data_IF_335181148132
#
_entry.id   IF_335181148132
#
_cell.length_a   1.000
_cell.length_b   1.000
_cell.length_c   1.000
_cell.angle_alpha   90.00
_cell.angle_beta   90.00
_cell.angle_gamma   90.00
#
_symmetry.space_group_name_H-M   'P 1'
#
loop_
_entity.id
_entity.type
_entity.pdbx_description
1 polymer ?
#
# COMPACT_ATOMS: atom_id res chain seq x y z
N UNK A 1 6.90 -7.03 4.69
CA UNK A 1 6.82 -8.84 4.96
C UNK A 1 7.63 -9.73 3.24
N UNK A 2 8.90 -10.34 3.53
CA UNK A 2 9.53 -11.19 2.35
C UNK A 2 8.69 -12.58 2.22
N UNK A 3 8.46 -12.60 1.18
CA UNK A 3 7.76 -14.15 0.99
C UNK A 3 8.07 -14.65 -0.61
N UNK A 4 8.15 -15.79 -0.75
CA UNK A 4 7.78 -16.74 -2.11
C UNK A 4 7.17 -17.75 -2.01
N UNK A 5 6.27 -17.98 -0.99
CA UNK A 5 5.45 -18.56 -0.96
C UNK A 5 3.86 -18.20 -1.28
N UNK A 6 3.42 -18.45 -2.48
CA UNK A 6 1.96 -17.79 -2.58
C UNK A 6 0.71 -18.05 -1.57
N UNK A 7 0.87 -19.04 -0.80
CA UNK A 7 -0.27 -19.25 0.35
C UNK A 7 0.24 -17.89 1.16
N UNK A 8 1.56 -17.63 1.23
CA UNK A 8 1.90 -16.32 2.49
C UNK A 8 1.57 -15.32 2.22
N UNK A 9 1.32 -14.81 0.61
CA UNK A 9 1.13 -13.64 -0.07
C UNK A 9 -0.16 -13.36 0.31
N UNK A 10 -0.90 -14.20 0.05
CA UNK A 10 -2.54 -13.89 -0.10
C UNK A 10 -3.28 -13.76 1.24
N UNK A 11 -2.64 -13.88 2.46
CA UNK A 11 -3.30 -13.33 3.84
C UNK A 11 -3.11 -12.60 4.46
N UNK A 12 -1.57 -11.88 4.49
CA UNK A 12 -1.14 -10.79 5.28
C UNK A 12 -0.46 -9.63 4.53
N UNK A 13 -0.29 -9.65 3.45
CA UNK A 13 0.19 -8.60 2.47
C UNK A 13 -0.91 -7.77 1.90
N UNK A 14 -2.12 -8.26 1.81
CA UNK A 14 -3.31 -7.65 1.46
C UNK A 14 -3.65 -6.64 2.01
N UNK A 15 -3.48 -6.12 3.03
CA UNK A 15 -4.27 -4.90 3.89
C UNK A 15 -3.61 -3.93 4.00
N UNK A 16 -4.09 -2.40 3.50
CA UNK A 16 -3.23 -1.26 3.35
C UNK A 16 -2.35 -1.23 4.76
N UNK A 17 -1.38 -0.30 4.78
CA UNK A 17 -1.19 -0.21 6.36
C UNK A 17 -1.25 1.50 6.34
N UNK A 18 -1.48 2.38 7.22
CA UNK A 18 -2.07 3.39 7.48
C UNK A 18 -0.75 4.30 8.28
N UNK A 19 0.65 3.59 8.44
CA UNK A 19 1.43 4.30 9.41
C UNK A 19 2.92 4.34 8.55
N UNK A 20 3.96 5.23 9.15
CA UNK A 20 5.44 5.44 8.68
C UNK A 20 5.84 3.85 9.05
N UNK A 21 6.84 3.21 8.15
CA UNK A 21 7.03 2.38 7.76
C UNK A 21 8.87 2.68 7.36
N UNK A 22 9.86 1.86 7.91
CA UNK A 22 11.56 1.89 7.48
C UNK A 22 11.76 1.00 6.87
N UNK A 23 11.71 0.14 5.55
CA UNK A 23 11.86 -0.62 5.18
C UNK A 23 13.27 -1.57 4.77
N UNK A 24 14.02 -0.11 5.34
CA UNK A 24 15.74 -0.42 5.23
C UNK A 24 16.52 -1.51 5.93
N UNK A 25 16.09 -2.11 6.86
CA UNK A 25 16.42 -3.12 7.27
C UNK A 25 16.44 -4.39 6.70
N UNK A 26 14.92 -4.31 6.41
CA UNK A 26 14.10 -5.13 5.14
C UNK A 26 15.07 -5.44 4.03
N UNK A 27 15.20 -4.36 3.50
CA UNK A 27 15.82 -4.55 2.23
C UNK A 27 17.19 -5.15 2.12
N UNK A 28 18.28 -4.41 3.16
CA UNK A 28 19.58 -4.90 3.14
C UNK A 28 19.83 -6.40 3.51
N UNK A 29 18.72 -6.68 4.33
CA UNK A 29 18.75 -8.14 4.72
C UNK A 29 18.32 -9.07 3.64
N UNK A 30 17.85 -8.90 2.10
CA UNK A 30 17.84 -9.93 1.12
C UNK A 30 18.94 -9.90 0.39
N UNK A 31 19.34 -11.36 0.30
CA UNK A 31 20.14 -12.04 -0.70
C UNK A 31 20.27 -11.15 -2.27
N UNK A 32 21.48 -10.95 -2.33
CA UNK A 32 21.56 -10.15 -3.38
C UNK A 32 22.03 -11.19 -4.86
N UNK A 33 21.73 -12.34 -4.40
CA UNK A 33 21.79 -13.34 -5.68
C UNK A 33 20.24 -13.76 -5.64
N UNK A 34 19.30 -13.30 -5.64
CA UNK A 34 18.03 -13.58 -5.74
C UNK A 34 17.15 -12.51 -6.41
N UNK A 35 16.60 -12.27 -7.15
CA UNK A 35 15.45 -11.29 -7.40
C UNK A 35 14.50 -11.42 -7.11
N UNK A 36 13.90 -10.12 -6.60
CA UNK A 36 12.28 -9.22 -5.94
C UNK A 36 11.94 -8.76 -6.67
N UNK A 37 10.57 -8.84 -6.37
CA UNK A 37 10.13 -8.02 -6.33
C UNK A 37 9.49 -6.76 -5.25
N UNK A 38 9.43 -5.49 -4.96
CA UNK A 38 9.04 -4.71 -3.64
C UNK A 38 7.72 -3.83 -4.28
N UNK A 39 6.56 -3.90 -3.08
CA UNK A 39 5.56 -2.87 -3.50
C UNK A 39 6.27 -1.69 -2.38
N UNK A 40 6.34 -0.42 -2.40
CA UNK A 40 6.61 0.26 -1.69
C UNK A 40 5.69 2.24 -2.09
N UNK A 41 6.24 3.09 -1.09
CA UNK A 41 5.46 4.23 -1.71
C UNK A 41 6.61 4.85 -2.20
N UNK A 42 6.10 6.05 -3.17
CA UNK A 42 7.30 6.89 -4.06
C UNK A 42 9.04 7.46 -2.96
N UNK A 43 8.18 8.18 -2.14
CA UNK A 43 9.47 8.27 -1.26
C UNK A 43 10.46 6.98 -1.33
N UNK A 44 10.32 6.18 -1.15
CA UNK A 44 11.21 4.90 -0.99
C UNK A 44 11.60 4.17 -1.96
N UNK A 45 10.70 4.51 -3.12
CA UNK A 45 11.14 4.21 -4.12
C UNK A 45 12.36 5.49 -4.97
N UNK A 46 12.52 6.52 -4.38
CA UNK A 46 13.06 7.38 -4.95
C UNK A 46 14.14 7.23 -4.21
N UNK A 47 14.40 6.53 -2.90
CA UNK A 47 15.43 5.85 -2.06
C UNK A 47 16.14 5.02 -3.23
N UNK A 48 15.38 4.19 -3.15
CA UNK A 48 16.02 2.81 -3.86
C UNK A 48 16.59 3.23 -5.33
N UNK A 49 15.73 4.13 -6.03
CA UNK A 49 16.34 4.26 -7.70
C UNK A 49 17.47 5.15 -7.20
N UNK A 50 17.90 5.88 -6.42
CA UNK A 50 19.60 6.27 -6.36
C UNK A 50 20.34 5.60 -5.98
N UNK A 51 19.92 4.34 -4.85
CA UNK A 51 21.03 3.36 -4.30
C UNK A 51 21.33 2.69 -6.13
N UNK A 52 20.27 1.92 -6.71
CA UNK A 52 20.18 1.78 -7.79
C UNK A 52 21.38 2.49 -9.11
N UNK A 53 20.86 3.08 -8.98
CA UNK A 53 22.12 4.56 -10.06
C UNK A 53 23.38 4.31 -9.41
N UNK A 54 23.92 3.81 -8.18
CA UNK A 54 25.18 3.41 -7.68
C UNK A 54 25.33 2.17 -8.03
N UNK A 55 24.93 1.46 -7.98
CA UNK A 55 24.99 -0.50 -8.47
C UNK A 55 24.43 -0.85 -7.13
N UNK A 56 23.79 -0.44 -6.13
CA UNK A 56 23.20 -0.89 -4.91
C UNK A 56 21.93 -1.90 -5.01
N UNK A 57 21.65 -2.56 -4.61
CA UNK A 57 20.55 -3.38 -4.28
C UNK A 57 19.61 -3.52 -6.34
N UNK A 58 20.54 -4.00 -6.85
CA UNK A 58 20.06 -4.26 -7.93
C UNK A 58 19.26 -5.26 -8.51
N UNK A 59 19.24 -6.53 -7.19
CA UNK A 59 18.56 -7.37 -7.12
C UNK A 59 16.91 -6.87 -7.04
N UNK A 60 16.60 -5.90 -6.65
CA UNK A 60 14.85 -5.58 -6.87
C UNK A 60 14.82 -5.05 -7.89
N UNK A 61 14.56 -5.82 -9.06
CA UNK A 61 14.12 -5.89 -10.19
C UNK A 61 12.87 -5.73 -10.62
N UNK A 62 12.13 -5.64 -10.10
CA UNK A 62 10.82 -4.63 -9.81
C UNK A 62 10.45 -4.01 -9.11
N UNK A 63 9.90 -2.45 -9.38
CA UNK A 63 9.38 -1.96 -8.15
C UNK A 63 7.80 -1.75 -8.39
N UNK A 64 7.17 -1.62 -7.76
CA UNK A 64 5.64 -1.34 -7.66
C UNK A 64 5.40 -0.21 -7.13
N UNK A 65 5.01 0.83 -7.55
CA UNK A 65 4.57 2.07 -6.44
C UNK A 65 3.04 2.14 -5.93
N UNK A 66 3.09 2.08 -4.89
CA UNK A 66 2.01 2.74 -4.85
C UNK A 66 1.30 4.31 -5.06
N UNK A 67 0.11 4.61 -5.47
CA UNK A 67 -0.72 6.12 -5.61
C UNK A 67 -0.51 6.51 -4.14
N UNK A 68 0.43 7.19 -3.77
CA UNK A 68 0.11 7.68 -2.55
C UNK A 68 0.33 9.41 -2.30
N UNK A 69 -0.92 9.85 -1.70
CA UNK A 69 -1.65 11.19 -1.61
C UNK A 69 -0.30 11.62 -0.12
N UNK A 70 -0.40 10.84 0.85
CA UNK A 70 0.33 11.13 2.09
C UNK A 70 0.17 9.79 3.24
N UNK A 71 1.33 10.45 4.23
CA UNK A 71 1.32 9.04 5.14
C UNK A 71 0.74 10.08 6.54
N UNK A 72 -0.18 9.06 7.22
CA UNK A 72 -0.39 9.94 8.52
C UNK A 72 0.86 9.26 9.62
N UNK A 73 0.72 10.15 10.94
CA UNK A 73 1.96 10.15 11.72
C UNK A 73 0.85 9.00 12.87
N UNK A 74 1.83 8.37 13.93
CA UNK A 74 1.20 7.21 14.85
C UNK A 74 0.11 7.97 15.45
N UNK A 75 -0.22 9.23 15.66
CA UNK A 75 -1.02 9.85 16.42
C UNK A 75 -2.35 9.91 15.98
N UNK A 76 -2.19 9.83 14.17
CA UNK A 76 -3.59 9.29 13.61
C UNK A 76 -4.49 8.43 14.45
N UNK A 77 -3.56 7.23 14.19
CA UNK A 77 -4.18 6.25 14.83
C UNK A 77 -4.44 6.18 16.73
N UNK A 78 -3.60 6.92 17.35
CA UNK A 78 -3.93 7.02 18.58
C UNK A 78 -5.20 8.05 18.55
N UNK A 79 -5.76 8.52 17.92
CA UNK A 79 -7.17 9.73 17.81
C UNK A 79 -8.18 8.67 17.36
N UNK A 80 -7.65 7.88 16.40
CA UNK A 80 -8.63 6.91 15.82
C UNK A 80 -9.57 6.07 17.02
N UNK A 81 -8.04 5.40 17.65
CA UNK A 81 -8.33 4.20 18.96
C UNK A 81 -9.62 5.50 20.24
N UNK A 82 -9.02 6.08 20.28
CA UNK A 82 -9.71 7.07 21.28
C UNK A 82 -11.25 7.49 20.58
N UNK A 83 -11.59 7.38 19.43
CA UNK A 83 -12.76 8.00 19.28
C UNK A 83 -14.13 6.94 19.43
N UNK A 84 -13.00 5.63 18.79
CA UNK A 84 -13.75 4.10 18.82
C UNK A 84 -14.08 4.05 20.99
N UNK A 85 -13.15 4.89 21.83
CA UNK A 85 -13.17 4.64 23.33
C UNK A 85 -12.32 3.61 23.20
N UNK A 86 -11.12 3.07 22.07
CA UNK A 86 -9.95 2.01 22.84
C UNK A 86 -9.17 2.63 23.57
N UNK A 87 -8.15 1.96 24.51
CA UNK A 87 -7.07 2.33 24.94
C UNK A 87 -5.99 1.85 23.88
N UNK A 88 -4.70 2.07 23.67
CA UNK A 88 -3.94 1.32 22.75
C UNK A 88 -3.72 0.57 23.40
N UNK A 89 -3.40 0.78 24.63
CA UNK A 89 -2.36 -0.32 25.40
C UNK A 89 -3.23 -2.29 25.64
N UNK A 90 -4.44 -1.75 25.07
CA UNK A 90 -5.11 -3.17 25.01
C UNK A 90 -5.92 -3.80 23.25
N UNK A 91 -5.40 -3.25 22.48
CA UNK A 91 -5.36 -3.64 21.35
C UNK A 91 -4.23 -4.71 21.21
N UNK A 92 -5.04 -5.43 20.54
CA UNK A 92 -4.09 -6.85 20.09
C UNK A 92 -4.17 -6.89 18.38
N UNK A 93 -4.95 -6.24 17.71
CA UNK A 93 -4.46 -6.41 16.57
C UNK A 93 -5.39 -5.16 15.93
N UNK A 94 -4.82 -4.29 15.21
CA UNK A 94 -4.98 -3.70 14.07
C UNK A 94 -5.29 -4.16 12.24
N UNK A 95 -6.40 -3.92 12.05
CA UNK A 95 -6.23 -3.83 10.44
C UNK A 95 -7.19 -2.34 10.24
N UNK A 96 -6.29 -1.81 9.37
CA UNK A 96 -6.77 -0.69 8.40
C UNK A 96 -7.93 -0.70 7.69
N UNK A 97 -8.06 -1.87 7.35
CA UNK A 97 -9.04 -1.84 5.33
C UNK A 97 -9.13 -3.46 5.50
N UNK A 98 -10.28 -3.29 5.75
CA UNK A 98 -10.97 -5.40 5.64
C UNK A 98 -12.17 -5.14 5.28
N UNK A 99 -12.49 -6.09 4.00
CA UNK A 99 -13.65 -6.02 3.94
C UNK A 99 -13.73 -6.03 2.39
N UNK A 100 -15.59 -6.21 1.77
CA UNK A 100 -15.48 -5.13 0.67
C UNK A 100 -14.88 -3.86 0.21
N UNK A 101 -14.80 -3.66 -1.18
CA UNK A 101 -14.53 -1.83 -0.82
C UNK A 101 -15.34 -0.85 -0.52
N UNK A 102 -15.15 0.24 0.39
CA UNK A 102 -13.94 0.66 0.68
C UNK A 102 -13.51 0.18 1.90
N UNK A 103 -14.01 -0.89 2.13
CA UNK A 103 -13.78 -1.13 3.30
C UNK A 103 -13.95 -0.89 4.79
N UNK A 104 -13.83 -1.31 5.84
CA UNK A 104 -13.49 -0.64 7.73
C UNK A 104 -12.49 -1.13 8.15
N UNK A 105 -12.37 -0.25 9.67
CA UNK A 105 -10.97 -0.50 9.95
C UNK A 105 -11.84 -1.87 10.98
N UNK A 106 -10.82 -2.95 11.68
CA UNK A 106 -10.88 -3.72 12.53
C UNK A 106 -9.90 -3.63 13.54
N UNK A 107 -10.12 -3.27 14.63
CA UNK A 107 -9.71 -3.65 16.13
C UNK A 107 -10.16 -4.76 17.35
N UNK A 108 -9.41 -5.51 17.53
CA UNK A 108 -9.53 -6.58 18.04
C UNK A 108 -8.77 -5.89 19.90
N UNK A 109 -9.42 -5.97 20.58
CA UNK A 109 -9.07 -5.39 21.84
C UNK A 109 -9.32 -6.44 22.94
N UNK A 110 -8.25 -6.50 23.96
CA UNK A 110 -8.52 -8.06 25.06
C UNK A 110 -10.01 -7.75 26.32
N UNK A 111 -10.50 -8.58 26.25
CA UNK A 111 -11.97 -9.18 26.61
C UNK A 111 -13.03 -7.92 26.24
N UNK A 112 -12.86 -7.86 24.98
CA UNK A 112 -13.90 -7.09 24.64
C UNK A 112 -14.21 -8.21 23.26
N UNK A 113 -15.45 -7.99 22.54
CA UNK A 113 -15.80 -7.92 21.27
C UNK A 113 -15.35 -7.15 20.30
N UNK A 114 -14.76 -7.70 18.79
CA UNK A 114 -13.67 -6.80 18.12
C UNK A 114 -14.93 -5.78 17.45
N UNK A 115 -13.73 -4.19 17.43
CA UNK A 115 -14.70 -3.44 16.90
C UNK A 115 -14.67 -3.36 15.64
N UNK A 116 -15.63 -3.19 14.93
CA UNK A 116 -15.63 -2.75 13.10
C UNK A 116 -16.12 -1.40 13.28
N UNK A 117 -15.37 -0.58 12.17
CA UNK A 117 -15.92 1.28 11.94
C UNK A 117 -15.46 1.24 10.71
N UNK A 118 -16.53 2.49 10.05
CA UNK A 118 -16.22 2.36 8.69
C UNK A 118 -15.03 3.47 8.25
N UNK A 119 -13.90 2.24 7.23
CA UNK A 119 -12.95 3.46 7.17
C UNK A 119 -13.05 4.77 6.77
N UNK A 120 -13.49 4.76 5.75
CA UNK A 120 -13.93 6.39 4.87
C UNK A 120 -14.10 7.58 5.56
N UNK A 121 -14.83 7.41 6.30
CA UNK A 121 -14.74 8.45 7.28
C UNK A 121 -14.09 8.95 8.49
N UNK A 122 -13.01 7.55 8.96
CA UNK A 122 -11.70 8.03 9.79
C UNK A 122 -11.01 8.50 8.71
N UNK A 123 -10.61 8.31 8.04
CA UNK A 123 -9.71 8.82 6.34
C UNK A 123 -9.97 10.01 6.09
N UNK A 124 -10.97 10.48 6.17
CA UNK A 124 -11.37 12.17 5.71
C UNK A 124 -11.09 12.63 6.77
N UNK A 125 -10.93 12.22 7.93
CA UNK A 125 -10.52 13.14 9.48
C UNK A 125 -9.03 13.26 9.83
N UNK A 126 -8.17 12.80 8.75
CA UNK A 126 -7.16 13.08 9.06
C UNK A 126 -6.73 14.55 8.42
N UNK A 127 -6.54 15.30 9.02
CA UNK A 127 -5.95 16.92 8.55
C UNK A 127 -4.62 16.90 9.16
N UNK A 128 -3.96 17.99 8.40
CA UNK A 128 -2.23 18.07 7.85
C UNK A 128 -1.92 18.06 9.15
N UNK A 129 -2.05 18.17 10.43
CA UNK A 129 -1.56 17.98 12.18
C UNK A 129 -1.23 16.58 12.26
N UNK A 130 -1.76 15.73 11.40
CA UNK A 130 -1.48 14.05 11.66
C UNK A 130 -0.61 13.49 10.38
N UNK A 131 -0.41 14.03 9.61
CA UNK A 131 0.51 13.79 8.36
C UNK A 131 1.90 14.16 8.41
N UNK A 132 3.06 13.26 8.38
CA UNK A 132 4.12 13.41 8.51
C UNK A 132 4.75 14.78 7.47
N UNK A 133 5.27 15.79 8.52
CA UNK A 133 5.72 17.23 7.22
C UNK A 133 6.74 16.95 5.96
N UNK A 134 7.15 15.90 5.62
CA UNK A 134 7.44 15.50 4.35
C UNK A 134 6.78 15.48 3.67
N UNK A 135 5.46 14.87 4.07
CA UNK A 135 4.43 14.78 3.01
C UNK A 135 4.01 15.58 2.50
N UNK A 136 3.79 16.95 3.03
CA UNK A 136 2.89 17.61 3.33
C UNK A 136 3.22 18.73 1.62
N UNK A 137 4.62 18.67 2.12
CA UNK A 137 5.35 19.50 0.92
C UNK A 137 5.81 18.24 -0.16
N UNK A 138 5.37 16.96 -0.50
CA UNK A 138 5.89 15.82 -1.19
C UNK A 138 5.17 16.59 -2.73
N UNK A 139 6.34 16.43 -4.05
CA UNK A 139 6.05 16.38 -5.19
C UNK A 139 6.50 15.49 -5.94
N UNK A 140 6.14 14.04 -5.16
CA UNK A 140 7.27 13.05 -5.96
C UNK A 140 5.95 12.38 -6.88
N UNK A 141 6.32 12.20 -8.01
CA UNK A 141 5.62 11.59 -8.99
C UNK A 141 5.71 10.20 -9.03
N UNK A 142 5.08 9.34 -8.77
CA UNK A 142 5.35 7.73 -8.91
C UNK A 142 5.31 6.80 -10.12
N UNK A 143 5.45 7.53 -11.02
CA UNK A 143 5.45 7.47 -12.36
C UNK A 143 6.26 7.51 -13.18
N UNK A 144 7.67 8.34 -12.30
CA UNK A 144 9.08 8.60 -12.64
C UNK A 144 9.78 7.34 -12.08
N UNK A 145 9.11 6.88 -11.18
CA UNK A 145 9.91 6.16 -9.86
C UNK A 145 9.71 4.54 -10.03
N UNK A 146 8.75 3.97 -10.48
CA UNK A 146 7.97 2.49 -10.35
C UNK A 146 8.29 2.34 -11.70
N UNK A 147 8.06 0.70 -12.08
CA UNK A 147 8.13 0.04 -13.08
C UNK A 147 6.47 -0.22 -13.33
N UNK A 148 6.16 -0.47 -12.19
CA UNK A 148 4.03 -0.25 -12.09
C UNK A 148 4.05 0.52 -11.02
N UNK A 149 2.81 1.04 -11.29
CA UNK A 149 2.25 2.28 -10.00
C UNK A 149 0.50 1.81 -9.96
N UNK A 150 0.57 1.48 -8.67
CA UNK A 150 -1.32 0.66 -8.54
C UNK A 150 -1.73 1.80 -7.32
N UNK A 151 -2.81 1.55 -7.62
CA UNK A 151 -4.08 2.68 -6.47
C UNK A 151 -5.46 2.29 -6.87
N UNK A 152 -6.32 2.72 -5.91
CA UNK A 152 -7.48 2.92 -5.88
C UNK A 152 -7.95 3.79 -7.20
N UNK A 153 -9.07 3.47 -7.63
CA UNK A 153 -9.44 3.93 -8.56
C UNK A 153 -10.66 5.35 -8.37
N UNK A 154 -10.04 6.23 -7.05
CA UNK A 154 -11.65 6.93 -6.31
C UNK A 154 -11.93 7.63 -7.50
N UNK A 155 -11.63 8.43 -8.35
CA UNK A 155 -12.38 9.02 -9.39
C UNK A 155 -13.44 7.98 -10.14
N UNK A 156 -12.89 6.76 -10.94
CA UNK A 156 -13.63 5.94 -11.23
C UNK A 156 -14.80 4.99 -10.40
N UNK A 157 -14.56 5.09 -9.19
CA UNK A 157 -15.06 4.73 -8.61
C UNK A 157 -16.60 4.97 -7.66
N UNK A 158 -16.81 6.46 -8.44
CA UNK A 158 -18.11 6.49 -8.27
C UNK A 158 -19.16 6.23 -8.88
N UNK A 159 -19.09 5.51 -9.91
CA UNK A 159 -20.05 4.55 -10.54
C UNK A 159 -20.01 3.39 -10.53
N UNK A 160 -18.92 2.39 -9.54
CA UNK A 160 -18.46 1.18 -9.76
C UNK A 160 -19.43 0.57 -8.09
N UNK A 161 -20.35 -0.63 -8.70
CA UNK A 161 -20.87 -1.41 -7.19
C UNK A 161 -19.58 -1.01 -5.78
N UNK A 162 -20.86 -1.45 -5.01
CA UNK A 162 -19.75 -1.65 -3.51
C UNK A 162 -19.46 -3.23 -3.69
N UNK A 163 -18.71 -3.20 -3.86
CA UNK A 163 -18.25 -5.04 -3.84
C UNK A 163 -16.57 -4.97 -3.77
N UNK A 164 -15.71 -6.33 -4.51
CA UNK A 164 -14.23 -6.54 -4.24
C UNK A 164 -13.73 -5.29 -5.05
N UNK A 165 -14.05 -4.40 -5.26
CA UNK A 165 -13.24 -3.25 -5.82
C UNK A 165 -12.07 -3.55 -7.15
N UNK A 166 -11.70 -2.38 -7.31
CA UNK A 166 -10.86 -2.59 -8.45
C UNK A 166 -9.38 -1.72 -8.35
N UNK A 167 -8.20 -2.19 -9.17
CA UNK A 167 -7.14 -1.63 -8.90
C UNK A 167 -6.81 -0.50 -9.91
N UNK A 168 -6.76 0.25 -10.42
CA UNK A 168 -6.01 1.29 -11.02
C UNK A 168 -4.21 0.94 -11.14
N UNK A 169 -4.43 0.24 -12.42
CA UNK A 169 -2.38 0.28 -12.83
C UNK A 169 -2.06 0.60 -13.72
N UNK A 170 -1.33 1.35 -13.71
CA UNK A 170 -0.30 2.05 -14.64
C UNK A 170 0.70 1.54 -15.08
N UNK A 171 1.58 0.95 -15.64
CA UNK A 171 2.58 0.62 -16.47
C UNK A 171 3.65 1.32 -17.12
N UNK A 172 4.77 1.69 -16.10
CA UNK A 172 5.77 2.79 -16.67
C UNK A 172 6.92 1.94 -17.61
N UNK A 173 7.47 0.94 -17.70
CA UNK A 173 8.29 0.22 -18.20
C UNK A 173 7.87 -1.31 -19.13
N UNK A 174 8.92 -1.31 -19.93
CA UNK A 174 8.06 -2.54 -20.95
C UNK A 174 8.09 -4.29 -20.37
N UNK A 175 9.02 -3.99 -19.22
CA UNK A 175 8.97 -5.32 -18.45
C UNK A 175 7.49 -5.04 -17.94
N UNK A 176 7.17 -4.26 -17.08
CA UNK A 176 5.93 -4.24 -16.38
C UNK A 176 4.95 -4.18 -17.66
N UNK A 177 5.22 -3.47 -18.60
CA UNK A 177 3.74 -3.97 -19.32
C UNK A 177 3.68 -5.22 -19.86
N UNK A 178 5.10 -6.12 -20.30
CA UNK A 178 4.99 -7.62 -20.24
C UNK A 178 3.97 -8.40 -19.58
N UNK A 179 4.53 -7.78 -17.84
CA UNK A 179 4.39 -8.92 -17.11
C UNK A 179 3.03 -8.87 -16.81
N UNK A 180 1.97 -7.16 -16.87
CA UNK A 180 0.42 -7.66 -17.04
C UNK A 180 -0.18 -8.34 -17.97
N UNK A 181 0.41 -8.35 -19.16
CA UNK A 181 -0.06 -9.14 -20.23
C UNK A 181 0.31 -10.42 -20.30
N UNK A 182 0.93 -10.83 -19.58
CA UNK A 182 1.25 -12.45 -19.05
C UNK A 182 0.46 -12.72 -18.15
N UNK A 183 0.39 -11.68 -17.17
CA UNK A 183 -0.51 -12.23 -16.23
C UNK A 183 -2.00 -12.51 -16.31
N UNK A 184 -2.94 -11.73 -17.78
CA UNK A 184 -3.67 -11.87 -17.68
C UNK A 184 -4.10 -12.99 -19.31
N UNK A 185 -3.11 -12.94 -19.52
CA UNK A 185 -3.05 -14.48 -20.70
C UNK A 185 -3.27 -15.69 -19.55
N UNK A 186 -2.09 -15.72 -18.39
CA UNK A 186 -2.11 -16.68 -17.79
C UNK A 186 -3.47 -16.68 -16.75
N UNK A 187 -4.57 -15.85 -17.08
CA UNK A 187 -5.99 -15.78 -16.41
C UNK A 187 -5.56 -15.79 -14.94
N UNK A 188 -4.63 -14.55 -14.51
CA UNK A 188 -4.35 -14.40 -12.80
C UNK A 188 -4.67 -13.08 -12.58
N UNK A 189 -5.64 -12.69 -13.54
CA UNK A 189 -5.80 -10.98 -13.72
C UNK A 189 -7.16 -10.62 -14.79
N UNK A 190 -8.11 -9.92 -15.24
CA UNK A 190 -8.57 -9.60 -15.92
C UNK A 190 -8.23 -7.84 -15.69
N UNK A 191 -8.43 -6.99 -16.83
CA UNK A 191 -8.66 -5.55 -16.89
C UNK A 191 -9.06 -5.39 -18.05
N UNK A 192 -9.28 -3.71 -18.24
CA UNK A 192 -9.71 -3.00 -19.63
C UNK A 192 -8.58 -1.77 -19.52
N UNK A 193 -8.38 -1.70 -20.88
CA UNK A 193 -7.74 -0.25 -20.75
C UNK A 193 -8.50 0.77 -21.00
N UNK A 194 -8.19 2.00 -19.96
CA UNK A 194 -8.71 3.03 -19.92
C UNK A 194 -7.75 4.16 -20.56
N UNK A 195 -8.58 4.99 -21.80
CA UNK A 195 -7.98 6.23 -22.43
C UNK A 195 -7.57 7.20 -21.86
N UNK A 196 -6.67 8.03 -21.74
CA UNK A 196 -6.46 8.98 -21.07
C UNK A 196 -7.59 9.99 -21.32
#
# INVERSE_FOLDING_TARGET
LCTSDKSEILTPLTNSVYYPVDPRELITSLSPHQKYAIVTTPCWAKWLRNHQQKGEFTHLTLVIVLMCLRTPTDTWTDLVLHQVGVDKKKVKKLIYRIGSWPGHMYIEVEKRAPIHTEFYPLFDSISDQFILPKCLECTLNPMDLGDLVVGDPWEASKSLPVGDGETMVRTCTSLAENLIYDAQKGGYINFSIISD
#
